data_IF_565193706122
#
_entry.id   IF_565193706122
#
_cell.length_a   1.000
_cell.length_b   1.000
_cell.length_c   1.000
_cell.angle_alpha   90.00
_cell.angle_beta   90.00
_cell.angle_gamma   90.00
#
_symmetry.space_group_name_H-M   'P 1'
#
loop_
_entity.id
_entity.type
_entity.pdbx_description
1 polymer ?
#
# COMPACT_ATOMS: atom_id res chain seq x y z
N UNK A 1 -15.08 26.62 -9.69
CA UNK A 1 -13.87 25.74 -9.35
C UNK A 1 -14.10 24.78 -8.22
N UNK A 2 -14.99 24.28 -8.10
CA UNK A 2 -15.33 23.04 -7.45
C UNK A 2 -15.39 21.70 -8.40
N UNK A 3 -16.42 22.13 -9.76
CA UNK A 3 -16.11 21.24 -10.51
C UNK A 3 -15.59 20.98 -11.29
N UNK A 4 -14.08 21.47 -11.67
CA UNK A 4 -12.89 21.66 -12.24
C UNK A 4 -12.23 20.23 -10.82
N UNK A 5 -11.96 20.56 -9.36
CA UNK A 5 -11.50 19.74 -8.83
C UNK A 5 -12.04 18.35 -8.51
N UNK A 6 -13.19 18.42 -8.80
CA UNK A 6 -13.69 16.81 -9.06
C UNK A 6 -13.52 16.17 -10.28
N UNK A 7 -13.20 17.04 -11.47
CA UNK A 7 -12.79 16.09 -12.62
C UNK A 7 -11.89 15.89 -12.79
N UNK A 8 -10.59 16.65 -12.06
CA UNK A 8 -9.61 16.12 -11.85
C UNK A 8 -9.20 15.02 -11.02
N UNK A 9 -9.95 15.02 -9.96
CA UNK A 9 -9.76 13.68 -8.73
C UNK A 9 -10.13 12.39 -9.73
N UNK A 10 -11.34 12.56 -10.06
CA UNK A 10 -12.14 11.77 -11.08
C UNK A 10 -10.72 10.84 -12.08
N UNK A 11 -10.10 11.83 -12.32
CA UNK A 11 -9.56 11.41 -13.57
C UNK A 11 -8.00 10.28 -12.86
N UNK A 12 -7.36 11.07 -12.32
CA UNK A 12 -6.42 10.60 -11.24
C UNK A 12 -7.01 9.06 -10.52
N UNK A 13 -8.01 9.04 -10.01
CA UNK A 13 -8.70 8.08 -9.53
C UNK A 13 -8.54 6.86 -10.70
N UNK A 14 -9.17 6.92 -11.72
CA UNK A 14 -9.33 5.80 -12.61
C UNK A 14 -8.17 5.54 -13.06
N UNK A 15 -7.26 5.97 -13.84
CA UNK A 15 -5.62 6.20 -14.01
C UNK A 15 -4.96 4.86 -13.12
N UNK A 16 -5.60 4.88 -11.62
CA UNK A 16 -4.74 4.50 -10.42
C UNK A 16 -5.36 2.69 -10.96
N UNK A 17 -6.30 2.82 -11.24
CA UNK A 17 -6.64 1.37 -11.36
C UNK A 17 -6.71 0.57 -12.61
N UNK A 18 -6.37 1.05 -13.68
CA UNK A 18 -5.87 0.63 -14.74
C UNK A 18 -4.51 0.68 -15.26
N UNK A 19 -3.75 1.34 -14.52
CA UNK A 19 -2.15 1.78 -15.25
C UNK A 19 -1.42 0.53 -14.66
N UNK A 20 -2.19 -0.58 -13.32
CA UNK A 20 -1.42 -1.46 -13.23
C UNK A 20 -1.86 -2.83 -13.94
N UNK A 21 -2.95 -3.10 -14.27
CA UNK A 21 -3.80 -3.50 -15.20
C UNK A 21 -3.17 -3.73 -16.93
N UNK A 22 -2.58 -3.15 -17.65
CA UNK A 22 -1.29 -2.76 -18.38
C UNK A 22 -0.49 -3.43 -18.43
N UNK A 23 0.02 -3.16 -17.05
CA UNK A 23 1.52 -3.13 -16.89
C UNK A 23 2.20 -4.54 -16.19
N UNK A 24 1.04 -5.57 -15.66
CA UNK A 24 1.31 -7.01 -14.84
C UNK A 24 0.39 -7.85 -15.62
N UNK A 25 0.61 -9.32 -15.79
CA UNK A 25 -0.12 -10.35 -15.76
C UNK A 25 -1.13 -10.74 -14.60
N UNK A 26 -2.67 -10.71 -15.41
CA UNK A 26 -3.65 -10.90 -14.43
C UNK A 26 -3.86 -11.77 -13.23
N UNK A 27 -3.02 -12.76 -13.24
CA UNK A 27 -2.77 -13.66 -11.85
C UNK A 27 -2.55 -13.01 -10.75
N UNK A 28 -1.45 -12.48 -11.06
CA UNK A 28 -0.42 -11.74 -9.77
C UNK A 28 -0.86 -10.30 -9.48
N UNK A 29 -1.53 -9.71 -10.28
CA UNK A 29 -2.41 -8.32 -10.08
C UNK A 29 -3.88 -8.76 -9.14
N UNK A 30 -4.70 -9.42 -9.34
CA UNK A 30 -5.17 -9.88 -8.46
C UNK A 30 -5.59 -10.07 -7.36
N UNK A 31 -4.26 -11.07 -6.99
CA UNK A 31 -4.04 -11.81 -5.70
C UNK A 31 -3.22 -10.40 -4.71
N UNK A 32 -2.21 -9.94 -5.89
CA UNK A 32 -1.34 -8.93 -4.75
C UNK A 32 -2.50 -7.51 -4.17
N UNK A 33 -3.00 -7.32 -5.34
CA UNK A 33 -4.01 -6.03 -4.74
C UNK A 33 -4.54 -6.52 -4.03
N UNK A 34 -5.67 -7.66 -3.97
CA UNK A 34 -6.68 -7.76 -3.02
C UNK A 34 -6.08 -7.97 -1.43
N UNK A 35 -4.88 -8.87 -1.96
CA UNK A 35 -3.96 -8.95 -0.37
C UNK A 35 -3.84 -7.42 0.06
N UNK A 36 -3.06 -6.79 -1.09
CA UNK A 36 -2.89 -5.53 -0.30
C UNK A 36 -3.87 -4.21 0.21
N UNK A 37 -4.90 -4.69 -0.50
CA UNK A 37 -6.22 -4.44 0.25
C UNK A 37 -6.62 -4.89 1.41
N UNK A 38 -6.92 -6.04 1.56
CA UNK A 38 -7.40 -6.65 3.09
C UNK A 38 -6.41 -6.16 4.27
N UNK A 39 -5.01 -5.79 4.00
CA UNK A 39 -4.40 -5.92 4.75
C UNK A 39 -4.55 -4.05 5.78
N UNK A 40 -4.66 -3.36 4.13
CA UNK A 40 -5.38 -1.79 4.67
C UNK A 40 -6.36 -1.98 5.83
N UNK A 41 -7.50 -2.44 4.85
CA UNK A 41 -8.51 -2.94 5.81
C UNK A 41 -8.06 -3.27 7.55
N UNK A 42 -7.57 -4.47 7.71
CA UNK A 42 -7.61 -5.11 8.63
C UNK A 42 -6.51 -3.71 9.64
N UNK A 43 -5.57 -2.99 9.25
CA UNK A 43 -4.76 -1.57 9.73
C UNK A 43 -5.58 -0.85 10.07
N UNK A 44 -6.60 -0.57 9.09
CA UNK A 44 -7.65 0.89 9.79
C UNK A 44 -8.28 0.43 10.72
N UNK A 45 -9.01 -1.06 10.74
CA UNK A 45 -10.04 -1.52 11.45
C UNK A 45 -9.05 -1.90 12.67
N UNK A 46 -7.88 -2.24 13.09
CA UNK A 46 -7.13 -2.38 13.94
C UNK A 46 -6.14 -1.04 14.63
N UNK A 47 -6.13 0.16 13.85
CA UNK A 47 -5.79 1.23 14.48
C UNK A 47 -7.04 1.83 15.22
N UNK A 48 -8.14 1.88 14.70
CA UNK A 48 -9.38 2.62 15.43
C UNK A 48 -9.88 1.99 16.93
N UNK A 49 -9.45 0.86 17.47
CA UNK A 49 -9.39 0.35 18.84
C UNK A 49 -8.28 0.67 19.06
N UNK A 50 -6.87 0.53 18.87
CA UNK A 50 -5.55 0.68 19.27
C UNK A 50 -5.40 2.09 20.20
N UNK A 51 -5.22 2.98 19.13
CA UNK A 51 -4.95 4.21 19.49
C UNK A 51 -6.03 4.92 20.58
N UNK A 52 -7.17 4.50 20.81
CA UNK A 52 -8.29 5.19 22.00
C UNK A 52 -7.45 4.27 23.15
N UNK A 53 -7.53 2.98 22.65
CA UNK A 53 -7.07 2.31 24.42
C UNK A 53 -5.54 2.29 24.59
N UNK A 54 -4.89 2.82 23.58
CA UNK A 54 -3.03 2.98 23.90
C UNK A 54 -3.29 4.55 24.77
N UNK A 55 -3.99 5.59 24.67
CA UNK A 55 -4.13 6.55 25.00
C UNK A 55 -4.53 6.67 26.45
N UNK A 56 -5.81 5.88 26.62
CA UNK A 56 -5.98 5.53 28.03
C UNK A 56 -5.28 4.68 29.16
N UNK A 57 -4.45 4.26 28.87
CA UNK A 57 -3.70 3.46 29.86
C UNK A 57 -2.11 3.90 29.75
N UNK A 58 -1.69 4.40 28.54
CA UNK A 58 -0.25 4.70 28.65
C UNK A 58 0.31 5.84 28.54
N UNK A 59 -0.69 6.75 27.83
CA UNK A 59 -0.51 8.23 27.52
C UNK A 59 0.14 8.58 26.36
N UNK A 60 -0.08 9.99 25.71
CA UNK A 60 0.34 10.08 24.06
C UNK A 60 1.52 10.03 24.03
N UNK A 61 2.74 9.79 24.97
CA UNK A 61 4.18 9.53 24.23
C UNK A 61 4.58 8.45 24.02
N UNK A 62 4.10 7.74 25.38
CA UNK A 62 4.36 6.23 24.77
C UNK A 62 3.15 5.27 23.51
N UNK A 63 2.39 6.13 22.87
CA UNK A 63 1.53 5.83 22.10
C UNK A 63 2.58 6.17 21.00
N UNK A 64 2.27 7.40 20.75
CA UNK A 64 3.41 7.69 19.15
C UNK A 64 4.76 7.04 19.50
N UNK A 65 5.65 6.43 20.47
CA UNK A 65 6.73 5.38 20.51
C UNK A 65 6.03 3.69 20.35
N UNK A 66 5.17 3.86 20.74
CA UNK A 66 4.75 2.19 19.84
C UNK A 66 4.30 2.75 18.47
N UNK A 67 3.37 3.84 17.86
CA UNK A 67 2.80 3.87 15.82
C UNK A 67 4.88 4.01 16.15
N UNK A 68 5.72 5.10 16.27
CA UNK A 68 6.81 4.91 15.87
C UNK A 68 7.65 3.51 14.97
N UNK A 69 7.27 2.54 16.53
CA UNK A 69 7.76 1.08 16.27
C UNK A 69 7.11 0.30 15.65
N UNK A 70 5.63 0.73 15.05
CA UNK A 70 5.15 0.28 13.97
C UNK A 70 5.62 0.50 12.55
N UNK A 71 5.79 1.94 12.27
CA UNK A 71 6.05 2.51 11.23
C UNK A 71 7.43 2.06 10.88
N UNK A 72 8.82 1.71 11.63
CA UNK A 72 9.98 1.80 11.40
C UNK A 72 10.17 -0.27 11.39
N UNK A 73 9.43 -0.84 12.01
CA UNK A 73 8.74 -2.86 11.94
C UNK A 73 7.92 -2.44 9.99
N UNK A 74 7.51 -1.43 9.94
CA UNK A 74 7.08 -1.63 8.00
C UNK A 74 7.86 -0.86 7.38
N UNK A 75 8.80 -0.40 7.41
CA UNK A 75 9.81 -0.04 6.92
C UNK A 75 10.89 -1.24 6.70
N UNK A 76 11.10 -2.01 8.00
CA UNK A 76 12.27 -2.73 7.73
C UNK A 76 11.68 -4.19 7.25
N UNK A 77 10.45 -4.70 7.27
CA UNK A 77 9.99 -5.04 6.34
C UNK A 77 10.17 -4.77 4.70
N UNK A 78 9.42 -3.79 4.58
CA UNK A 78 9.63 -2.92 3.17
C UNK A 78 10.95 -3.05 2.16
N UNK A 79 12.20 -3.18 3.31
CA UNK A 79 13.74 -2.74 2.78
C UNK A 79 13.65 -4.06 2.33
N UNK A 80 13.37 -5.28 3.53
CA UNK A 80 13.29 -6.94 3.44
C UNK A 80 12.71 -7.71 2.39
N UNK A 81 11.28 -7.06 1.92
CA UNK A 81 10.87 -7.46 1.50
C UNK A 81 10.56 -6.53 -0.30
N UNK A 82 11.36 -5.49 -0.30
CA UNK A 82 11.48 -4.92 -1.46
C UNK A 82 12.61 -5.17 -2.22
N UNK A 83 12.95 -6.24 -2.81
CA UNK A 83 14.19 -6.49 -3.08
C UNK A 83 14.16 -6.30 -4.48
N UNK A 84 15.44 -5.57 -5.03
CA UNK A 84 16.04 -4.62 -5.45
C UNK A 84 14.97 -4.69 -7.62
N UNK A 85 14.12 -3.57 -7.51
CA UNK A 85 13.38 -3.59 -8.75
C UNK A 85 13.99 -2.86 -9.46
N UNK A 86 15.32 -3.23 -9.75
CA UNK A 86 16.68 -2.46 -10.12
C UNK A 86 17.27 -3.33 -11.52
N UNK A 87 17.11 -4.69 -11.23
CA UNK A 87 17.57 -5.96 -12.37
C UNK A 87 17.03 -6.32 -13.00
N UNK A 88 15.55 -6.43 -13.10
CA UNK A 88 14.78 -6.51 -14.11
C UNK A 88 14.23 -5.63 -15.06
N UNK A 89 14.68 -5.66 -16.30
CA UNK A 89 14.42 -4.56 -17.58
C UNK A 89 12.93 -5.13 -17.53
N UNK A 90 12.06 -4.82 -17.96
CA UNK A 90 10.83 -4.87 -18.39
C UNK A 90 10.76 -5.59 -19.66
N UNK A 91 11.49 -6.02 -20.65
CA UNK A 91 12.57 -6.92 -21.67
C UNK A 91 12.76 -8.44 -21.55
N UNK A 92 12.84 -8.61 -20.08
CA UNK A 92 13.24 -9.98 -19.74
C UNK A 92 12.01 -10.95 -19.35
N UNK A 93 10.81 -9.91 -18.83
CA UNK A 93 9.49 -10.91 -19.00
C UNK A 93 8.24 -11.02 -20.33
N UNK A 94 8.70 -10.35 -21.13
CA UNK A 94 8.16 -10.46 -22.88
C UNK A 94 8.84 -11.15 -23.56
N UNK A 95 9.96 -11.78 -23.51
CA UNK A 95 10.51 -13.04 -23.72
C UNK A 95 10.30 -14.44 -23.23
N UNK A 96 8.99 -14.70 -23.36
CA UNK A 96 8.47 -16.24 -23.20
C UNK A 96 8.60 -16.49 -24.22
N UNK A 97 9.59 -17.11 -25.36
CA UNK A 97 9.71 -17.34 -26.70
C UNK A 97 8.48 -18.74 -26.65
N UNK A 98 8.05 -18.69 -27.75
CA UNK A 98 7.24 -19.51 -28.53
C UNK A 98 6.56 -20.99 -27.88
#
# INVERSE_FOLDING_TARGET
MHSFYLHSFYLVSNLVGIFPAESFPTDIRSSGVGFATAISRLGSAASTFLLPMSMANLGVQNTMLCLTGILVIGTIVSIAWAPETKALSLSDASNVSE
#
